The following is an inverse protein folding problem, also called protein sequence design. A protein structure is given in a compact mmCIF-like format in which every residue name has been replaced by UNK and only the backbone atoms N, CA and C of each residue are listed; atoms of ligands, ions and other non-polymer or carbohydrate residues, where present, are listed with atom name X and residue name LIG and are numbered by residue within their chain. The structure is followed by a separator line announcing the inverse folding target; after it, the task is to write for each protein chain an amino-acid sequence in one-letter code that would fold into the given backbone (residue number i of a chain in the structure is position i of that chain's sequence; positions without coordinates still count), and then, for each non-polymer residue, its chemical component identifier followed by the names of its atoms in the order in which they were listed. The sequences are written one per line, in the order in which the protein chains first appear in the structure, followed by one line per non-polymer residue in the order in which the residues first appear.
data_IF_244708803804
#
_entry.id   IF_244708803804
#
_cell.length_a   1.000
_cell.length_b   1.000
_cell.length_c   1.000
_cell.angle_alpha   90.00
_cell.angle_beta   90.00
_cell.angle_gamma   90.00
#
_symmetry.space_group_name_H-M   'P 1'
#
loop_
_entity.id
_entity.type
_entity.pdbx_description
1 polymer ?
#
# COMPACT_ATOMS: atom_id res chain seq x y z
N UNK A 1 0.86 7.36 -13.30
CA UNK A 1 1.55 7.90 -12.49
C UNK A 1 1.28 7.63 -10.58
N UNK A 2 0.04 7.51 -10.59
CA UNK A 2 -0.12 7.45 -9.04
C UNK A 2 0.23 6.01 -7.84
N UNK A 3 0.12 5.21 -9.13
CA UNK A 3 0.53 3.90 -8.22
C UNK A 3 2.14 3.82 -8.11
N UNK A 4 2.99 4.55 -8.50
CA UNK A 4 4.17 4.21 -8.18
C UNK A 4 4.34 5.27 -6.92
N UNK A 5 4.02 6.24 -6.46
CA UNK A 5 3.90 6.63 -5.10
C UNK A 5 3.15 6.49 -3.92
N UNK A 6 1.58 5.47 -4.50
CA UNK A 6 1.40 4.70 -3.34
C UNK A 6 2.23 3.14 -3.32
N UNK A 7 2.89 2.42 -4.27
CA UNK A 7 3.76 1.37 -4.07
C UNK A 7 5.31 1.75 -2.73
N UNK A 8 5.46 3.15 -3.36
CA UNK A 8 6.97 3.90 -2.64
C UNK A 8 6.84 4.16 -1.00
N UNK A 9 5.26 4.57 -0.61
CA UNK A 9 4.53 4.79 0.29
C UNK A 9 4.00 3.68 1.00
N UNK A 10 3.66 2.55 0.27
CA UNK A 10 3.35 1.39 0.77
C UNK A 10 5.05 0.46 1.71
N UNK A 11 5.79 0.90 0.79
CA UNK A 11 7.07 0.16 0.89
C UNK A 11 7.67 0.38 2.41
N UNK A 12 7.72 1.84 2.16
CA UNK A 12 8.34 3.00 3.35
C UNK A 12 7.55 2.23 4.74
N UNK A 13 5.76 1.71 4.53
CA UNK A 13 5.52 1.50 5.83
C UNK A 13 6.01 0.03 6.57
N UNK A 14 5.83 -0.63 5.54
CA UNK A 14 6.21 -2.14 5.62
C UNK A 14 7.45 -3.14 5.61
N UNK A 15 8.26 -1.76 4.89
CA UNK A 15 9.43 -2.35 4.63
C UNK A 15 9.80 -2.95 3.51
N UNK A 16 10.97 -3.28 3.16
CA UNK A 16 11.30 -4.50 2.05
C UNK A 16 11.17 -5.69 1.76
N UNK A 17 11.37 -6.65 2.63
CA UNK A 17 11.39 -7.45 2.96
C UNK A 17 9.55 -7.87 3.20
N UNK A 18 8.65 -7.03 4.08
CA UNK A 18 7.09 -7.36 3.65
C UNK A 18 6.61 -6.63 2.40
N UNK A 19 7.21 -5.33 1.85
CA UNK A 19 6.56 -5.60 0.81
C UNK A 19 6.98 -5.89 -0.96
N UNK A 20 7.53 -6.86 -0.97
CA UNK A 20 8.40 -8.27 -1.75
C UNK A 20 7.43 -9.10 -1.36
N UNK A 21 6.42 -9.92 -0.13
CA UNK A 21 6.04 -10.70 0.04
C UNK A 21 4.85 -10.39 0.14
N UNK A 22 4.46 -9.22 0.31
CA UNK A 22 2.85 -8.42 0.27
C UNK A 22 2.72 -8.63 -1.99
N UNK A 23 3.63 -8.11 -2.13
CA UNK A 23 3.53 -7.53 -3.97
C UNK A 23 4.15 -9.05 -4.65
N UNK A 24 4.29 -9.99 -4.36
CA UNK A 24 4.92 -11.32 -4.66
C UNK A 24 3.15 -12.03 -5.34
N UNK A 25 3.23 -11.86 -6.49
CA UNK A 25 2.15 -13.08 -7.30
C UNK A 25 2.71 -14.38 -6.98
N UNK A 26 2.31 -14.90 -5.61
CA UNK A 26 2.27 -16.07 -5.35
C UNK A 26 1.06 -16.74 -6.09
N UNK A 27 1.08 -17.90 -6.84
CA UNK A 27 -0.37 -17.97 -7.83
C UNK A 27 -1.25 -18.52 -6.93
N UNK A 28 -2.08 -17.70 -7.24
CA UNK A 28 -3.74 -17.65 -6.39
C UNK A 28 -4.17 -16.79 -5.70
N UNK A 29 -2.97 -15.96 -5.45
CA UNK A 29 -3.46 -14.31 -4.61
C UNK A 29 -4.09 -13.14 -5.36
N UNK A 30 -5.28 -13.43 -5.34
CA UNK A 30 -6.02 -12.47 -6.40
C UNK A 30 -5.91 -11.16 -5.90
N UNK A 31 -5.20 -10.85 -4.33
CA UNK A 31 -6.06 -9.52 -3.77
C UNK A 31 -4.51 -8.82 -3.16
N UNK A 32 -3.57 -8.50 -3.62
CA UNK A 32 -2.42 -7.76 -2.96
C UNK A 32 -2.65 -7.02 -2.20
N UNK A 33 -3.45 -6.12 -2.24
CA UNK A 33 -4.20 -5.41 -1.51
C UNK A 33 -4.70 -6.16 -0.22
N UNK A 34 -5.03 -7.00 -0.16
CA UNK A 34 -5.46 -8.03 1.27
C UNK A 34 -4.39 -8.12 2.06
N UNK A 35 -3.32 -8.45 1.48
CA UNK A 35 -1.82 -8.85 1.96
C UNK A 35 -1.21 -7.78 2.45
N UNK A 36 -1.37 -6.45 1.94
CA UNK A 36 -0.91 -5.72 2.59
C UNK A 36 -1.36 -4.67 3.46
N UNK A 37 -2.82 -4.98 3.51
CA UNK A 37 -3.90 -4.55 4.78
C UNK A 37 -3.53 -5.40 6.04
N UNK A 38 -3.26 -6.20 6.21
CA UNK A 38 -2.54 -7.21 7.05
C UNK A 38 -1.51 -6.71 8.28
N UNK A 39 -0.43 -5.98 7.40
CA UNK A 39 0.52 -5.36 7.94
C UNK A 39 0.53 -3.85 8.28
N UNK A 40 -0.20 -3.31 8.07
CA UNK A 40 -0.38 -2.06 7.92
C UNK A 40 -1.57 -1.57 8.94
N UNK A 41 -0.76 -0.65 9.91
CA UNK A 41 -1.63 0.00 10.68
C UNK A 41 -3.07 0.36 9.62
N UNK A 42 -4.09 0.80 10.68
CA UNK A 42 -5.66 1.32 10.34
C UNK A 42 -5.20 3.00 9.76
N UNK A 43 -4.71 3.63 10.37
CA UNK A 43 -4.11 5.17 9.43
C UNK A 43 -3.11 4.65 8.13
N UNK A 44 -2.53 4.38 8.26
CA UNK A 44 -1.74 3.97 7.20
C UNK A 44 -2.12 3.17 5.59
N UNK A 45 -3.07 2.16 6.17
CA UNK A 45 -3.82 1.65 5.41
C UNK A 45 -4.88 2.86 4.54
N UNK A 46 -5.68 3.34 5.68
CA UNK A 46 -6.42 4.64 4.58
C UNK A 46 -5.42 5.58 4.15
N UNK A 47 -4.48 5.90 4.46
CA UNK A 47 -3.58 7.04 3.48
C UNK A 47 -2.88 5.93 2.25
N UNK A 48 -2.68 4.77 2.13
CA UNK A 48 -2.23 4.07 0.99
C UNK A 48 -3.29 4.40 0.10
N UNK A 49 -4.06 4.07 0.71
CA UNK A 49 -5.94 3.67 -0.22
C UNK A 49 -6.22 5.04 -0.87
N UNK A 50 -6.10 6.23 0.02
CA UNK A 50 -6.28 7.41 -0.41
C UNK A 50 -5.12 8.02 -1.21
N UNK A 51 -3.93 8.00 -1.66
CA UNK A 51 -2.76 7.82 -2.10
C UNK A 51 -3.57 7.52 -3.67
N UNK A 52 -3.41 5.75 -3.46
CA UNK A 52 -4.44 5.27 -4.67
C UNK A 52 -5.37 5.88 -5.48
N UNK A 53 -6.53 6.52 -5.05
CA UNK A 53 -7.64 7.37 -5.58
C UNK A 53 -7.34 8.69 -5.47
N UNK A 54 -6.56 9.11 -5.67
CA UNK A 54 -6.30 11.05 -5.10
C UNK A 54 -4.71 11.38 -5.67
N UNK A 55 -3.79 10.25 -5.89
CA UNK A 55 -2.35 10.33 -6.13
C UNK A 55 -1.28 11.07 -5.27
N UNK A 56 -1.90 11.76 -4.23
CA UNK A 56 -1.32 12.15 -3.30
C UNK A 56 -1.89 12.30 -1.83
N UNK A 57 -0.98 12.44 -0.90
CA UNK A 57 -1.31 12.98 0.29
C UNK A 57 -1.69 14.12 1.08
N UNK A 58 -1.70 15.24 -0.46
CA UNK A 58 -1.93 16.66 0.15
C UNK A 58 -3.56 16.63 0.14
N UNK A 59 -3.87 17.24 1.29
CA UNK A 59 -5.12 17.68 1.61
C UNK A 59 -5.91 15.82 2.04
N UNK A 60 -5.40 15.11 2.66
CA UNK A 60 -5.36 13.79 3.62
C UNK A 60 -6.69 14.53 4.62
N UNK A 61 -7.55 14.50 5.04
CA UNK A 61 -8.26 14.01 6.12
C UNK A 61 -7.36 13.30 7.07
N UNK A 62 -6.45 13.49 8.18
CA UNK A 62 -5.78 12.86 9.23
C UNK A 62 -6.71 13.39 10.58
#
# INVERSE_FOLDING_TARGET
PYKEEAKTFFRNCVGDDIYFKAMSTEAGSRHHYVAARVYLSEPDWERFCYIEQHGSLNGCPV
#
